data_IF_565350291212
#
_entry.id   IF_565350291212
#
_cell.length_a   1.000
_cell.length_b   1.000
_cell.length_c   1.000
_cell.angle_alpha   90.00
_cell.angle_beta   90.00
_cell.angle_gamma   90.00
#
_symmetry.space_group_name_H-M   'P 1'
#
loop_
_entity.id
_entity.type
_entity.pdbx_description
1 polymer ?
#
# COMPACT_ATOMS: atom_id res chain seq x y z
N UNK A 1 -20.30 0.65 5.18
CA UNK A 1 -19.04 0.06 5.17
C UNK A 1 -18.26 0.66 6.22
N UNK A 2 -17.75 -0.45 6.77
CA UNK A 2 -16.88 -0.07 7.94
C UNK A 2 -15.21 -0.03 7.22
N UNK A 3 -14.14 1.30 7.84
CA UNK A 3 -13.07 1.02 8.07
C UNK A 3 -12.36 -0.14 8.42
N UNK A 4 -10.97 -0.82 7.37
CA UNK A 4 -10.33 -1.88 7.49
C UNK A 4 -9.90 -1.77 8.95
N UNK A 5 -10.21 -2.59 9.91
CA UNK A 5 -9.44 -2.82 11.06
C UNK A 5 -7.96 -2.56 11.48
N UNK A 6 -7.22 -3.69 10.47
CA UNK A 6 -6.17 -4.45 10.92
C UNK A 6 -5.50 -4.02 9.38
N UNK A 7 -5.00 -2.93 8.94
CA UNK A 7 -4.49 -2.82 7.43
C UNK A 7 -3.62 -1.75 7.15
N UNK A 8 -2.33 -1.48 6.60
CA UNK A 8 -1.62 -0.87 5.79
C UNK A 8 -2.11 -0.35 4.64
N UNK A 9 -2.03 1.17 4.72
CA UNK A 9 -2.07 1.27 3.13
C UNK A 9 -0.86 2.22 2.29
N UNK A 10 -0.87 2.23 1.11
CA UNK A 10 0.09 3.23 0.50
C UNK A 10 -0.85 4.44 -0.92
N UNK A 11 -0.07 5.42 -0.08
CA UNK A 11 -0.12 6.60 -0.89
C UNK A 11 0.08 7.16 -1.69
N UNK A 12 0.50 7.65 -2.85
CA UNK A 12 1.19 8.33 -3.74
C UNK A 12 1.09 10.02 -3.40
N UNK A 13 2.02 10.86 -3.21
CA UNK A 13 1.72 11.86 -2.99
C UNK A 13 2.21 12.60 -4.51
N UNK A 14 1.50 13.74 -4.65
CA UNK A 14 1.90 14.91 -5.62
C UNK A 14 1.31 14.46 -7.32
N UNK A 15 1.87 13.78 -7.70
CA UNK A 15 1.65 13.79 -9.03
C UNK A 15 0.84 12.74 -9.66
N UNK A 16 -0.03 13.24 -10.16
CA UNK A 16 -1.58 12.19 -10.83
C UNK A 16 -0.94 11.94 -12.57
N UNK A 17 0.23 12.80 -12.81
CA UNK A 17 0.27 11.92 -14.22
C UNK A 17 2.01 11.34 -14.03
N UNK A 18 1.65 10.08 -13.64
CA UNK A 18 2.61 9.03 -13.73
C UNK A 18 2.67 8.81 -15.50
N UNK A 19 3.83 8.29 -15.74
CA UNK A 19 4.15 7.84 -16.91
C UNK A 19 3.50 6.35 -17.03
N UNK A 20 2.85 5.85 -18.35
CA UNK A 20 2.09 4.98 -18.59
C UNK A 20 3.18 3.65 -18.41
N UNK A 21 4.28 3.52 -17.98
CA UNK A 21 4.91 2.83 -17.47
C UNK A 21 4.97 2.34 -16.05
N UNK A 22 5.02 3.24 -15.49
CA UNK A 22 4.85 3.26 -13.79
C UNK A 22 3.09 2.71 -13.47
N UNK A 23 2.18 3.39 -14.30
CA UNK A 23 1.31 3.04 -13.89
C UNK A 23 0.96 1.24 -14.25
N UNK A 24 1.83 0.50 -15.38
CA UNK A 24 1.39 -0.65 -15.93
C UNK A 24 1.83 -1.79 -14.52
N UNK A 25 3.43 -1.17 -14.22
CA UNK A 25 3.89 -1.94 -12.93
C UNK A 25 3.29 -2.15 -12.18
N UNK A 26 2.75 -0.92 -11.58
CA UNK A 26 1.74 -0.77 -10.39
C UNK A 26 0.22 -1.41 -10.50
N UNK A 27 -0.27 -1.76 -11.57
CA UNK A 27 -1.39 -2.31 -12.12
C UNK A 27 -0.92 -3.95 -11.68
N UNK A 28 0.21 -4.02 -12.34
CA UNK A 28 0.94 -5.60 -12.32
C UNK A 28 1.03 -5.92 -10.59
N UNK A 29 1.94 -5.18 -10.09
CA UNK A 29 2.06 -5.69 -8.36
C UNK A 29 0.93 -5.24 -7.55
N UNK A 30 0.19 -4.40 -7.94
CA UNK A 30 -1.13 -4.14 -6.87
C UNK A 30 -3.00 -4.95 -7.18
N UNK A 31 -2.32 -5.17 -8.81
CA UNK A 31 -3.73 -5.49 -9.54
C UNK A 31 -4.65 -4.77 -9.32
N UNK A 32 -4.58 -3.68 -9.23
CA UNK A 32 -5.50 -2.51 -9.64
C UNK A 32 -5.31 -2.02 -10.63
N UNK A 33 -6.28 -1.66 -11.76
CA UNK A 33 -6.61 -0.81 -13.16
C UNK A 33 -5.61 0.74 -13.15
N UNK A 34 -5.33 0.63 -13.84
CA UNK A 34 -4.52 1.96 -14.81
C UNK A 34 -5.72 3.60 -14.30
N UNK A 35 -6.77 3.04 -14.74
CA UNK A 35 -7.71 3.89 -14.42
C UNK A 35 -7.93 4.24 -12.65
N UNK A 36 -7.85 3.21 -11.82
CA UNK A 36 -8.27 3.40 -10.63
C UNK A 36 -6.94 4.08 -10.22
N UNK A 37 -5.27 3.62 -10.15
CA UNK A 37 -4.59 3.89 -9.93
C UNK A 37 -4.57 5.69 -9.89
N UNK A 38 -4.89 5.93 -11.04
CA UNK A 38 -4.89 7.61 -11.47
C UNK A 38 -5.47 8.00 -11.06
N UNK A 39 -6.85 7.65 -10.63
CA UNK A 39 -7.97 8.21 -9.75
C UNK A 39 -7.51 8.43 -8.39
N UNK A 40 -6.92 7.67 -7.66
CA UNK A 40 -6.69 7.43 -6.30
C UNK A 40 -5.51 8.66 -6.28
N UNK A 41 -4.49 8.45 -7.09
CA UNK A 41 -3.44 9.54 -6.81
C UNK A 41 -3.80 10.45 -6.93
N UNK A 42 -4.29 11.22 -8.31
CA UNK A 42 -5.38 12.26 -8.20
C UNK A 42 -6.19 13.04 -6.99
N UNK A 43 -7.10 12.16 -6.07
CA UNK A 43 -7.89 12.19 -5.47
C UNK A 43 -7.33 12.08 -3.85
N UNK A 44 -6.01 11.52 -4.21
CA UNK A 44 -5.06 11.64 -2.74
C UNK A 44 -5.71 10.44 -1.75
N UNK A 45 -6.06 9.31 -2.45
CA UNK A 45 -6.46 8.33 -1.97
C UNK A 45 -5.46 7.22 -1.99
N UNK A 46 -5.26 6.22 -1.27
CA UNK A 46 -4.75 4.73 -0.96
C UNK A 46 -4.47 4.00 -2.46
N UNK A 47 -2.92 3.95 -3.19
CA UNK A 47 -3.30 3.05 -4.62
C UNK A 47 -3.36 1.33 -3.96
N UNK A 48 -2.97 1.37 -2.57
CA UNK A 48 -3.05 0.04 -2.74
C UNK A 48 -3.31 -0.37 -0.59
N UNK A 49 -4.38 -0.83 -0.67
CA UNK A 49 -4.48 -1.57 0.88
C UNK A 49 -4.26 -2.61 1.58
N UNK A 50 -3.48 -2.83 2.71
CA UNK A 50 -3.34 -4.77 2.30
C UNK A 50 -3.82 -4.88 3.71
N UNK A 51 -4.84 -6.04 3.95
CA UNK A 51 -5.59 -5.93 4.99
C UNK A 51 -4.54 -7.21 5.76
N UNK A 52 -4.28 -6.79 7.18
CA UNK A 52 -2.83 -7.91 7.93
C UNK A 52 -3.62 -9.55 8.48
N UNK A 53 -4.86 -9.08 8.27
CA UNK A 53 -5.61 -9.92 9.06
C UNK A 53 -6.42 -10.73 8.34
N UNK A 54 -6.58 -11.39 7.84
CA UNK A 54 -7.16 -12.01 6.87
C UNK A 54 -6.72 -13.40 5.80
N UNK A 55 -7.54 -13.98 5.26
CA UNK A 55 -7.25 -15.05 4.45
C UNK A 55 -6.50 -15.02 2.92
N UNK A 56 -6.94 -13.39 2.72
CA UNK A 56 -5.21 -13.12 1.64
C UNK A 56 -4.15 -12.83 2.48
N UNK A 57 -4.15 -12.76 3.73
CA UNK A 57 -2.85 -11.87 3.71
C UNK A 57 -1.32 -12.42 3.25
N UNK A 58 -1.47 -13.41 3.12
CA UNK A 58 -0.01 -14.39 2.51
C UNK A 58 0.19 -13.53 0.83
N UNK A 59 -1.03 -12.99 0.75
CA UNK A 59 -0.81 -12.40 -0.86
C UNK A 59 -0.67 -10.97 -0.73
N UNK A 60 -1.54 -10.25 0.25
CA UNK A 60 -1.48 -8.41 0.58
C UNK A 60 -0.19 -8.33 0.77
N UNK A 61 0.76 -8.88 2.13
CA UNK A 61 1.88 -8.66 2.27
C UNK A 61 2.80 -8.49 1.62
N UNK A 62 3.00 -9.72 0.69
CA UNK A 62 4.79 -9.24 -0.64
C UNK A 62 4.17 -8.35 -1.45
N UNK A 63 2.74 -8.05 -1.95
CA UNK A 63 2.54 -7.08 -2.85
C UNK A 63 2.28 -5.25 -2.47
N UNK A 64 1.95 -5.16 -1.11
CA UNK A 64 2.35 -4.09 -0.08
C UNK A 64 4.01 -3.83 -0.42
N UNK A 65 5.02 -4.74 0.29
CA UNK A 65 6.34 -4.88 0.47
C UNK A 65 6.88 -4.40 -1.26
N UNK A 66 6.65 -5.17 -2.32
CA UNK A 66 6.77 -4.93 -3.59
C UNK A 66 6.55 -3.70 -4.33
N UNK A 67 5.37 -3.29 -3.67
CA UNK A 67 5.03 -1.28 -4.52
C UNK A 67 5.63 -0.73 -3.39
N UNK A 68 5.82 -0.52 -2.14
CA UNK A 68 6.57 0.13 -1.87
C UNK A 68 7.90 0.23 -2.30
N UNK A 69 8.74 -1.08 -2.49
CA UNK A 69 10.49 -0.93 -2.68
C UNK A 69 10.16 -0.45 -4.11
N UNK A 70 9.44 -0.46 -4.97
CA UNK A 70 9.06 -0.44 -5.96
C UNK A 70 8.62 1.46 -6.60
N UNK A 71 8.24 2.23 -5.69
CA UNK A 71 7.55 3.39 -5.53
C UNK A 71 9.00 4.00 -5.03
N UNK A 72 9.89 3.18 -3.60
CA UNK A 72 11.43 3.85 -3.41
C UNK A 72 11.97 3.71 -4.18
N UNK A 73 12.59 2.79 -5.60
CA UNK A 73 13.15 2.53 -6.35
C UNK A 73 13.08 3.48 -7.23
N UNK A 74 11.41 4.30 -7.90
CA UNK A 74 11.53 5.28 -8.71
C UNK A 74 11.88 6.40 -8.13
N UNK A 75 12.08 6.88 -6.78
CA UNK A 75 11.91 7.83 -6.32
C UNK A 75 10.90 9.03 -6.34
N UNK A 76 9.77 8.30 -6.25
CA UNK A 76 8.28 8.67 -5.68
C UNK A 76 8.07 8.89 -4.38
N UNK A 77 7.70 10.30 -4.06
CA UNK A 77 7.36 10.48 -2.69
C UNK A 77 5.72 9.37 -2.45
N UNK A 78 5.58 8.74 -1.45
CA UNK A 78 4.36 8.33 -0.97
C UNK A 78 4.26 8.08 0.48
N UNK A 79 3.17 8.19 0.87
CA UNK A 79 2.65 8.04 2.34
C UNK A 79 2.39 6.82 2.61
N UNK A 80 2.67 6.20 4.13
CA UNK A 80 2.05 4.81 4.46
C UNK A 80 1.33 4.79 5.53
N UNK A 81 -0.01 4.36 5.78
CA UNK A 81 -0.84 4.71 6.83
C UNK A 81 -1.60 3.23 7.39
N UNK A 82 -1.23 3.14 8.72
CA UNK A 82 -1.98 2.01 9.55
C UNK A 82 -3.23 2.29 9.98
N UNK A 83 -4.13 1.36 9.78
CA UNK A 83 -5.25 1.69 10.05
C UNK A 83 -5.31 0.52 11.20
N UNK A 84 -6.43 1.27 12.32
CA UNK A 84 -6.02 0.68 13.57
C UNK A 84 -7.84 0.96 13.69
N UNK A 85 -8.82 0.17 14.14
CA UNK A 85 -10.27 0.60 14.65
C UNK A 85 -10.71 1.19 13.78
N UNK A 86 -10.34 2.14 12.75
CA UNK A 86 -11.07 3.10 12.05
C UNK A 86 -10.34 4.49 11.65
N UNK A 87 -9.24 4.11 12.70
CA UNK A 87 -8.04 5.03 12.68
C UNK A 87 -7.13 5.12 11.93
N UNK A 88 -6.25 5.84 11.77
CA UNK A 88 -5.20 5.82 10.59
C UNK A 88 -3.94 6.59 10.84
N UNK A 89 -3.11 6.65 11.04
CA UNK A 89 -1.77 7.14 11.69
C UNK A 89 -0.79 6.51 10.36
N UNK A 90 0.15 7.71 10.23
CA UNK A 90 1.25 7.72 9.06
C UNK A 90 2.30 7.02 9.86
N UNK A 91 2.68 6.07 9.32
CA UNK A 91 3.77 5.28 9.48
C UNK A 91 5.27 4.94 8.84
N UNK A 92 6.37 5.06 9.23
CA UNK A 92 7.67 4.73 8.16
C UNK A 92 7.55 3.56 7.91
N UNK A 93 8.38 3.42 6.49
CA UNK A 93 8.55 2.35 5.85
C UNK A 93 8.97 0.72 6.56
N UNK A 94 9.93 1.81 7.40
CA UNK A 94 10.23 0.50 8.61
C UNK A 94 9.51 -0.05 9.92
N UNK A 95 9.08 0.93 10.24
CA UNK A 95 7.44 0.09 11.33
C UNK A 95 6.42 -0.20 10.48
N UNK A 96 6.34 -0.23 9.00
CA UNK A 96 5.88 -1.45 7.97
C UNK A 96 5.83 -2.44 7.85
N UNK A 97 7.36 -2.54 8.00
CA UNK A 97 8.19 -3.79 7.61
C UNK A 97 7.89 -4.61 9.08
N UNK A 98 8.31 -4.00 9.66
CA UNK A 98 7.97 -4.36 11.52
C UNK A 98 7.01 -5.34 11.56
N UNK A 99 5.69 -4.25 11.70
CA UNK A 99 4.38 -4.78 11.82
C UNK A 99 3.64 -6.07 10.61
N UNK A 100 4.39 -6.12 9.99
CA UNK A 100 4.53 -7.19 8.51
C UNK A 100 5.03 -8.45 9.27
N UNK A 101 6.17 -8.11 9.57
CA UNK A 101 7.10 -8.86 10.07
C UNK A 101 6.58 -10.10 11.49
N UNK A 102 6.07 -8.90 12.47
CA UNK A 102 4.93 -9.31 13.45
C UNK A 102 3.49 -10.16 13.22
N UNK A 103 3.21 -9.45 12.21
CA UNK A 103 1.86 -10.36 11.48
C UNK A 103 2.65 -11.82 11.16
N UNK A 104 2.97 -11.25 10.38
CA UNK A 104 3.74 -12.72 9.29
C UNK A 104 4.45 -13.75 10.20
N UNK A 105 4.69 -13.31 11.18
CA UNK A 105 5.35 -14.57 11.95
C UNK A 105 5.68 -15.05 12.76
N UNK A 106 4.95 -14.50 13.44
CA UNK A 106 5.04 -14.99 13.82
C UNK A 106 5.00 -16.06 14.62
N UNK A 107 5.14 -16.85 14.61
CA UNK A 107 4.97 -18.02 15.09
C UNK A 107 5.61 -18.13 15.60
N UNK A 108 6.40 -17.82 16.05
CA UNK A 108 7.39 -18.06 16.07
C UNK A 108 7.57 -18.42 16.51
#
# INVERSE_FOLDING_TARGET
MTAPENAISLTIAGTPDLPGEVLKSLYRITRRSTVELRHAIRDGEPVYVAALFGNDHLDVVPRLEKTADYLTGLGLGFTIHEWLDGAREEISVETMRAIIESADGNDG
#
